data_IF_723720710644
#
_entry.id   IF_723720710644
#
_cell.length_a   1.000
_cell.length_b   1.000
_cell.length_c   1.000
_cell.angle_alpha   90.00
_cell.angle_beta   90.00
_cell.angle_gamma   90.00
#
_symmetry.space_group_name_H-M   'P 1'
#
loop_
_entity.id
_entity.type
_entity.pdbx_description
1 polymer ?
#
# COMPACT_ATOMS: atom_id res chain seq x y z
N UNK A 1 -4.43 -19.78 11.27
CA UNK A 1 -4.62 -18.92 12.92
C UNK A 1 -5.04 -17.57 12.54
N UNK A 2 -6.46 -16.84 13.28
CA UNK A 2 -7.17 -15.36 12.73
C UNK A 2 -6.23 -14.23 13.85
N UNK A 3 -5.67 -13.38 13.51
CA UNK A 3 -5.73 -12.43 14.12
C UNK A 3 -6.42 -11.31 14.35
N UNK A 4 -7.21 -11.10 15.63
CA UNK A 4 -8.29 -9.82 15.42
C UNK A 4 -7.32 -8.48 16.10
N UNK A 5 -7.02 -7.43 14.80
CA UNK A 5 -7.37 -5.65 15.79
C UNK A 5 -8.17 -5.00 15.95
N UNK A 6 -8.28 -4.58 17.05
CA UNK A 6 -9.11 -4.04 17.92
C UNK A 6 -8.45 -2.70 17.34
N UNK A 7 -9.98 -1.94 16.80
CA UNK A 7 -9.74 -0.35 16.21
C UNK A 7 -10.97 0.33 17.67
N UNK A 8 -10.00 0.86 18.43
CA UNK A 8 -10.82 1.74 19.19
C UNK A 8 -11.31 2.84 18.81
N UNK A 9 -12.96 2.99 19.35
CA UNK A 9 -14.03 3.95 19.00
C UNK A 9 -13.13 5.02 19.58
N UNK A 10 -13.70 6.60 18.86
CA UNK A 10 -13.38 7.42 18.96
C UNK A 10 -14.73 8.65 19.07
N UNK A 11 -15.34 9.25 19.66
CA UNK A 11 -16.20 9.76 20.22
C UNK A 11 -17.34 9.48 20.06
N UNK A 12 -18.45 9.26 19.16
CA UNK A 12 -19.35 8.55 18.43
C UNK A 12 -19.10 7.30 17.94
N UNK A 13 -17.96 7.19 17.34
CA UNK A 13 -17.54 5.73 16.92
C UNK A 13 -17.38 4.59 17.69
N UNK A 14 -18.04 3.63 17.60
CA UNK A 14 -17.62 2.58 18.50
C UNK A 14 -16.64 1.77 18.22
N UNK A 15 -16.19 1.19 19.22
CA UNK A 15 -14.92 -0.10 18.97
C UNK A 15 -15.29 -1.20 17.95
N UNK A 16 -14.13 -1.38 17.11
CA UNK A 16 -14.51 -2.22 15.66
C UNK A 16 -13.34 -3.17 15.57
N UNK A 17 -13.33 -4.65 15.73
CA UNK A 17 -12.69 -5.60 15.66
C UNK A 17 -12.37 -5.76 14.09
N UNK A 18 -11.51 -6.02 13.51
CA UNK A 18 -10.88 -6.52 11.89
C UNK A 18 -10.12 -7.45 12.45
N UNK A 19 -10.63 -8.62 11.17
CA UNK A 19 -10.19 -10.25 11.85
C UNK A 19 -9.20 -9.90 9.92
N UNK A 20 -8.06 -10.95 10.30
CA UNK A 20 -6.60 -11.24 9.65
C UNK A 20 -7.11 -11.99 8.36
N UNK A 21 -8.63 -13.15 8.96
CA UNK A 21 -8.80 -13.81 7.88
C UNK A 21 -9.93 -13.28 6.61
N UNK A 22 -10.55 -12.39 7.24
CA UNK A 22 -11.70 -11.07 6.61
C UNK A 22 -10.93 -10.38 5.53
N UNK A 23 -9.73 -9.76 6.29
CA UNK A 23 -8.46 -9.19 5.53
C UNK A 23 -7.92 -9.92 4.46
N UNK A 24 -7.80 -11.39 4.54
CA UNK A 24 -7.05 -12.31 3.17
C UNK A 24 -8.13 -12.61 2.42
N UNK A 25 -9.38 -12.77 3.04
CA UNK A 25 -10.61 -13.34 2.16
C UNK A 25 -11.47 -12.29 1.07
N UNK A 26 -10.81 -11.07 1.60
CA UNK A 26 -11.63 -9.52 0.78
C UNK A 26 -10.81 -9.63 -0.54
N UNK A 27 -11.63 -9.56 -1.64
CA UNK A 27 -11.62 -9.07 -3.18
C UNK A 27 -10.67 -7.64 -3.62
N UNK A 28 -10.83 -6.67 -1.86
CA UNK A 28 -9.96 -5.59 -2.33
C UNK A 28 -8.42 -5.88 -2.16
N UNK A 29 -7.89 -6.99 -1.77
CA UNK A 29 -6.84 -7.42 -1.27
C UNK A 29 -6.05 -8.50 -1.72
N UNK A 30 -6.56 -8.92 -2.75
CA UNK A 30 -6.12 -10.43 -3.84
C UNK A 30 -4.59 -10.02 -4.13
N UNK A 31 -4.72 -8.97 -5.05
CA UNK A 31 -2.67 -8.47 -5.17
C UNK A 31 -2.44 -7.67 -3.79
N UNK A 32 -3.27 -6.79 -3.03
CA UNK A 32 -2.69 -5.84 -2.13
C UNK A 32 -2.22 -6.54 -1.03
N UNK A 33 -2.02 -7.81 -0.85
CA UNK A 33 -1.36 -8.60 0.57
C UNK A 33 -0.47 -8.46 0.16
N UNK A 34 0.40 -8.67 -0.78
CA UNK A 34 2.03 -8.47 -1.41
C UNK A 34 2.30 -7.23 -1.12
N UNK A 35 1.90 -6.62 -1.39
CA UNK A 35 1.90 -4.38 -0.93
C UNK A 35 1.80 -4.80 -0.03
N UNK A 36 0.88 -4.64 0.68
CA UNK A 36 0.44 -4.20 2.28
C UNK A 36 1.73 -3.45 2.95
N UNK A 37 3.29 -4.13 3.21
CA UNK A 37 4.49 -3.64 3.78
C UNK A 37 5.00 -2.49 2.94
N UNK A 38 4.82 -2.67 1.24
CA UNK A 38 5.53 -1.87 0.55
C UNK A 38 4.21 -0.28 0.80
N UNK A 39 3.21 -0.68 0.06
CA UNK A 39 1.96 0.55 0.60
C UNK A 39 2.27 1.12 1.76
N UNK A 40 2.72 0.52 2.57
CA UNK A 40 2.29 1.40 4.26
C UNK A 40 3.82 2.15 4.30
N UNK A 41 5.05 1.46 3.55
CA UNK A 41 6.03 2.42 3.51
C UNK A 41 6.11 3.53 2.82
N UNK A 42 5.36 3.47 1.45
CA UNK A 42 5.66 4.74 0.47
C UNK A 42 4.40 5.68 0.76
N UNK A 43 3.04 5.33 1.46
CA UNK A 43 1.64 5.90 1.61
C UNK A 43 2.23 6.94 2.93
N UNK A 44 3.25 6.94 3.69
CA UNK A 44 3.41 7.50 4.94
C UNK A 44 2.90 6.96 6.08
N UNK A 45 3.09 6.60 7.30
CA UNK A 45 2.49 5.96 8.02
C UNK A 45 2.51 7.30 9.05
N UNK A 46 1.44 7.70 9.53
CA UNK A 46 1.51 8.99 10.35
C UNK A 46 2.54 10.16 11.09
N UNK A 47 3.63 9.77 11.27
CA UNK A 47 4.53 9.95 11.69
C UNK A 47 6.03 10.65 10.38
N UNK A 48 5.69 9.69 9.38
CA UNK A 48 6.37 10.39 8.14
C UNK A 48 5.84 11.26 7.32
N UNK A 49 6.39 12.24 6.88
CA UNK A 49 5.92 13.05 6.06
C UNK A 49 5.42 12.28 4.15
N UNK A 50 4.01 12.35 4.11
CA UNK A 50 3.63 11.42 2.42
C UNK A 50 3.97 12.30 1.52
N UNK A 51 3.55 11.57 0.41
CA UNK A 51 3.88 12.41 -0.92
C UNK A 51 2.78 13.50 -1.42
N UNK A 52 3.26 14.70 -1.85
CA UNK A 52 2.41 16.00 -1.68
C UNK A 52 1.17 15.56 -2.84
N UNK A 53 0.20 15.83 -2.66
CA UNK A 53 -0.70 15.83 -3.21
C UNK A 53 -1.51 14.14 -3.78
N UNK A 54 -1.00 13.38 -3.32
CA UNK A 54 -1.04 11.60 -3.13
C UNK A 54 -1.97 11.36 -1.97
N UNK A 55 -2.70 10.53 -1.99
CA UNK A 55 -3.67 10.39 -1.33
C UNK A 55 -3.47 8.21 -1.11
N UNK A 56 -3.68 7.91 -0.24
CA UNK A 56 -2.86 6.49 0.15
C UNK A 56 -4.52 5.61 -0.76
N UNK A 57 -5.24 6.22 -0.84
CA UNK A 57 -5.85 5.21 -1.90
C UNK A 57 -5.78 5.77 -3.19
N UNK A 58 -4.84 6.47 -3.69
CA UNK A 58 -4.14 6.28 -5.16
C UNK A 58 -3.36 5.14 -5.34
N UNK A 59 -2.59 5.31 -4.14
CA UNK A 59 -1.26 4.26 -4.03
C UNK A 59 -1.50 3.15 -4.37
N UNK A 60 -2.78 2.62 -3.38
CA UNK A 60 -3.67 0.81 -3.77
C UNK A 60 -4.43 0.59 -4.65
N UNK A 61 -4.85 1.69 -5.39
CA UNK A 61 -5.76 1.78 -6.63
C UNK A 61 -4.44 1.53 -7.93
N UNK A 62 -3.08 2.48 -7.63
CA UNK A 62 -2.26 2.02 -8.62
C UNK A 62 -1.70 0.76 -8.66
N UNK A 63 -1.23 -0.15 -7.26
CA UNK A 63 -0.64 -1.22 -7.32
C UNK A 63 -1.53 -2.43 -7.53
N UNK A 64 -3.34 -2.39 -7.41
CA UNK A 64 -3.79 -3.02 -8.43
C UNK A 64 -4.36 -3.16 -10.00
N UNK A 65 -4.14 -2.10 -10.35
CA UNK A 65 -4.22 -2.02 -11.62
C UNK A 65 -2.73 -2.03 -13.01
N UNK A 66 -1.75 -1.68 -12.56
CA UNK A 66 -0.66 -1.90 -12.98
C UNK A 66 0.94 -3.04 -13.01
N UNK A 67 0.48 -3.78 -14.19
CA UNK A 67 1.00 -4.74 -14.49
C UNK A 67 2.40 -4.04 -14.70
N UNK A 68 2.75 -2.63 -15.03
CA UNK A 68 4.51 -2.44 -14.79
C UNK A 68 4.52 -2.27 -13.45
N UNK A 69 3.94 -2.45 -12.63
CA UNK A 69 4.51 -2.67 -10.81
C UNK A 69 4.54 -3.99 -10.62
N UNK A 70 4.28 -4.71 -10.94
CA UNK A 70 3.63 -6.29 -10.03
C UNK A 70 4.87 -6.64 -10.03
N UNK A 71 5.78 -6.25 -9.94
CA UNK A 71 7.24 -6.81 -9.69
C UNK A 71 8.02 -6.35 -8.16
N UNK A 72 7.64 -5.42 -7.79
CA UNK A 72 7.92 -4.08 -6.85
C UNK A 72 7.61 -5.16 -5.30
N UNK A 73 6.55 -5.71 -5.22
CA UNK A 73 6.49 -6.12 -3.74
C UNK A 73 7.56 -7.43 -3.77
N UNK A 74 7.92 -8.44 -4.70
CA UNK A 74 9.10 -9.32 -4.46
C UNK A 74 10.25 -8.50 -4.54
N UNK A 75 10.70 -7.17 -5.45
CA UNK A 75 11.83 -6.93 -5.00
C UNK A 75 12.38 -6.76 -3.18
N UNK A 76 11.09 -5.83 -2.91
CA UNK A 76 10.72 -4.89 -1.53
C UNK A 76 10.64 -5.72 -0.39
N UNK A 77 10.64 -7.34 -0.47
CA UNK A 77 10.16 -8.28 0.49
C UNK A 77 11.63 -9.27 0.22
N UNK A 78 12.16 -9.28 -0.79
CA UNK A 78 13.71 -10.12 -1.10
C UNK A 78 14.75 -9.44 0.07
N UNK A 79 15.15 -10.35 0.72
CA UNK A 79 16.12 -10.01 1.75
C UNK A 79 17.65 -9.93 0.90
N UNK A 80 17.28 -10.67 -0.37
CA UNK A 80 18.78 -10.74 -1.16
C UNK A 80 18.98 -9.17 -1.53
N UNK A 81 17.88 -8.68 -1.91
CA UNK A 81 17.71 -7.19 -3.03
C UNK A 81 18.64 -6.00 -2.74
N UNK A 82 19.10 -5.54 -3.49
CA UNK A 82 20.27 -4.87 -3.05
C UNK A 82 19.50 -3.44 -3.33
N UNK A 83 20.11 -2.63 -2.40
CA UNK A 83 19.89 -1.33 -2.54
C UNK A 83 19.34 -0.59 -3.52
N UNK A 84 20.08 -0.44 -4.54
CA UNK A 84 19.78 0.23 -6.00
C UNK A 84 18.63 -0.69 -7.05
N UNK A 85 18.46 -1.65 -6.51
CA UNK A 85 17.05 -2.31 -6.99
C UNK A 85 15.90 -1.84 -6.28
N UNK A 86 15.72 -2.18 -4.63
CA UNK A 86 14.98 -1.19 -4.21
C UNK A 86 14.59 -0.23 -4.07
N UNK A 87 15.69 1.20 -4.77
CA UNK A 87 15.35 2.32 -4.93
C UNK A 87 14.76 2.62 -6.26
N UNK A 88 15.04 1.64 -7.29
CA UNK A 88 15.13 1.55 -8.86
C UNK A 88 13.43 1.36 -8.64
N UNK A 89 12.92 0.79 -8.11
CA UNK A 89 11.39 0.13 -7.59
C UNK A 89 10.47 1.33 -7.23
N UNK A 90 11.29 1.67 -5.96
CA UNK A 90 10.82 3.00 -4.97
C UNK A 90 10.35 4.11 -6.31
N UNK A 91 11.50 3.97 -6.74
CA UNK A 91 11.21 5.77 -8.25
C UNK A 91 10.19 4.94 -9.17
N UNK A 92 10.49 4.19 -9.84
CA UNK A 92 9.50 3.42 -10.74
C UNK A 92 7.76 3.73 -10.12
N UNK A 93 7.58 3.07 -8.60
CA UNK A 93 6.50 3.47 -7.97
C UNK A 93 5.87 4.67 -8.19
N UNK A 94 6.89 6.08 -7.22
CA UNK A 94 6.58 7.36 -7.46
C UNK A 94 6.63 7.78 -8.71
N UNK A 95 7.42 7.75 -10.02
CA UNK A 95 6.60 8.38 -10.99
C UNK A 95 5.47 7.81 -11.77
N UNK A 96 5.41 6.31 -11.47
CA UNK A 96 3.90 5.89 -11.69
C UNK A 96 2.95 6.85 -10.74
N UNK A 97 2.85 6.84 -9.62
CA UNK A 97 1.92 7.52 -8.62
C UNK A 97 1.22 8.97 -9.03
N UNK A 98 2.84 10.37 -9.77
CA UNK A 98 2.69 11.44 -10.25
C UNK A 98 1.94 10.83 -11.54
N UNK A 99 2.15 10.26 -12.48
CA UNK A 99 2.02 10.23 -14.05
C UNK A 99 0.62 10.03 -13.64
N UNK A 100 0.14 9.11 -13.18
CA UNK A 100 -1.46 8.59 -13.16
C UNK A 100 -2.41 9.64 -12.70
N UNK A 101 -2.10 10.53 -13.15
CA UNK A 101 -3.56 11.69 -12.71
C UNK A 101 -4.03 11.60 -13.57
N UNK A 102 -5.87 11.74 -13.61
CA UNK A 102 -6.71 11.67 -14.64
C UNK A 102 -6.00 13.48 -14.75
N UNK A 103 -6.35 13.55 -16.26
CA UNK A 103 -6.28 14.86 -17.02
C UNK A 103 -7.17 15.57 -16.39
N UNK A 104 -7.10 16.72 -15.72
CA UNK A 104 -7.87 17.31 -15.35
C UNK A 104 -8.32 18.38 -16.89
N UNK A 105 -9.66 17.59 -16.91
CA UNK A 105 -10.78 18.06 -18.10
C UNK A 105 -10.73 19.66 -18.03
#
# INVERSE_FOLDING_TARGET
MDILMLKEGKGKVKDRFYSSKDLQNSNLVIECKKYILFLHAISSYGTTSGFYGKEKLQAVQLSNHSKYLQDIPEIFNNPKSTYAEIERAGERFIIALYSNTKKVA
#
